data_IF_851609849792
#
_entry.id   IF_851609849792
#
_cell.length_a   1.000
_cell.length_b   1.000
_cell.length_c   1.000
_cell.angle_alpha   90.00
_cell.angle_beta   90.00
_cell.angle_gamma   90.00
#
_symmetry.space_group_name_H-M   'P 1'
#
loop_
_entity.id
_entity.type
_entity.pdbx_description
1 polymer ?
#
# COMPACT_ATOMS: atom_id res chain seq x y z
N UNK A 1 -10.35 -22.55 -12.47
CA UNK A 1 -9.92 -21.52 -11.10
C UNK A 1 -10.72 -20.89 -10.37
N UNK A 2 -10.07 -21.11 -8.81
CA UNK A 2 -10.49 -21.76 -7.69
C UNK A 2 -10.64 -19.61 -7.17
N UNK A 3 -12.45 -19.52 -6.96
CA UNK A 3 -12.70 -18.16 -6.39
C UNK A 3 -11.88 -17.53 -5.55
N UNK A 4 -11.23 -18.51 -5.04
CA UNK A 4 -9.92 -17.42 -3.53
C UNK A 4 -8.79 -17.46 -4.42
N UNK A 5 -8.48 -17.62 -5.19
CA UNK A 5 -7.39 -17.43 -6.27
C UNK A 5 -7.95 -15.27 -6.70
N UNK A 6 -9.10 -15.69 -7.42
CA UNK A 6 -9.52 -14.76 -8.09
C UNK A 6 -9.46 -13.28 -7.08
N UNK A 7 -10.26 -13.46 -5.72
CA UNK A 7 -10.14 -12.25 -4.67
C UNK A 7 -8.89 -12.14 -4.65
N UNK A 8 -8.01 -12.87 -4.22
CA UNK A 8 -6.43 -12.94 -3.98
C UNK A 8 -5.84 -11.74 -4.49
N UNK A 9 -6.05 -12.04 -5.93
CA UNK A 9 -5.30 -10.86 -6.60
C UNK A 9 -5.97 -9.43 -6.70
N UNK A 10 -7.42 -9.75 -6.95
CA UNK A 10 -8.04 -8.34 -6.04
C UNK A 10 -7.71 -7.29 -4.83
N UNK A 11 -7.37 -8.72 -3.96
CA UNK A 11 -7.14 -7.74 -2.53
C UNK A 11 -5.58 -7.11 -2.96
N UNK A 12 -4.78 -7.90 -3.31
CA UNK A 12 -3.65 -7.26 -3.39
C UNK A 12 -3.49 -6.13 -4.13
N UNK A 13 -3.94 -6.37 -5.44
CA UNK A 13 -4.26 -5.42 -6.55
C UNK A 13 -4.56 -3.91 -5.87
N UNK A 14 -5.62 -4.00 -5.02
CA UNK A 14 -6.55 -3.28 -4.19
C UNK A 14 -5.20 -2.32 -3.30
N UNK A 15 -4.33 -2.95 -2.43
CA UNK A 15 -3.72 -2.59 -1.52
C UNK A 15 -2.75 -1.67 -2.43
N UNK A 16 -2.00 -2.54 -3.45
CA UNK A 16 -0.89 -1.51 -4.25
C UNK A 16 -1.66 -0.26 -4.57
N UNK A 17 -2.83 -0.11 -5.09
CA UNK A 17 -3.10 0.80 -5.85
C UNK A 17 -3.77 1.97 -4.86
N UNK A 18 -3.89 1.68 -3.26
CA UNK A 18 -4.10 2.54 -2.01
C UNK A 18 -3.00 3.20 -2.02
N UNK A 19 -1.99 1.94 -1.75
CA UNK A 19 0.05 2.68 -1.18
C UNK A 19 -0.07 3.98 -2.18
N UNK A 20 -0.25 3.58 -3.89
CA UNK A 20 0.09 4.19 -5.17
C UNK A 20 -0.46 5.63 -4.39
N UNK A 21 -2.04 5.63 -4.07
CA UNK A 21 -2.22 6.58 -4.17
C UNK A 21 -1.98 7.52 -2.82
N UNK A 22 -1.92 7.47 -2.18
CA UNK A 22 -1.45 7.96 -1.04
C UNK A 22 -0.21 8.52 -0.74
N UNK A 23 1.21 7.64 -1.95
CA UNK A 23 2.10 8.09 -2.38
C UNK A 23 2.55 9.47 -2.99
N UNK A 24 1.14 9.29 -3.91
CA UNK A 24 0.60 10.48 -4.74
C UNK A 24 0.16 11.79 -4.02
N UNK A 25 -0.58 11.48 -2.91
CA UNK A 25 -1.30 12.62 -2.48
C UNK A 25 0.11 13.09 -1.75
N UNK A 26 0.96 12.01 -0.88
CA UNK A 26 1.77 12.85 -0.18
C UNK A 26 2.92 13.64 -1.35
N UNK A 27 2.97 12.98 -2.35
CA UNK A 27 3.93 14.15 -3.15
C UNK A 27 3.47 15.55 -3.41
N UNK A 28 1.92 15.23 -3.86
CA UNK A 28 1.05 16.29 -4.41
C UNK A 28 1.27 17.40 -3.43
N UNK A 29 0.99 16.85 -1.95
CA UNK A 29 1.24 17.80 -0.96
C UNK A 29 2.51 18.66 0.05
N UNK A 30 3.64 18.09 -0.59
CA UNK A 30 5.19 18.62 -0.83
C UNK A 30 5.08 19.40 -1.69
N UNK A 31 4.78 19.40 -3.04
CA UNK A 31 5.05 20.39 -4.37
C UNK A 31 3.58 21.36 -4.25
N UNK A 32 2.37 21.50 -3.36
CA UNK A 32 2.22 22.64 -2.97
C UNK A 32 2.78 23.11 -2.05
N UNK A 33 3.49 22.80 -0.78
CA UNK A 33 4.09 23.33 0.19
C UNK A 33 5.51 24.36 -0.45
N UNK A 34 5.84 23.30 -1.33
CA UNK A 34 6.97 23.95 -1.91
C UNK A 34 6.87 25.15 -2.84
N UNK A 35 5.56 24.39 -4.01
CA UNK A 35 5.36 25.80 -4.85
C UNK A 35 4.53 26.95 -4.01
N UNK A 36 4.47 27.25 -2.73
CA UNK A 36 3.64 27.98 -2.43
C UNK A 36 2.13 28.30 -2.77
N UNK A 37 1.84 27.28 -2.25
CA UNK A 37 0.26 26.98 -3.13
C UNK A 37 -0.44 27.09 -2.13
N UNK A 38 -0.06 27.43 -0.83
CA UNK A 38 -1.11 27.39 0.53
C UNK A 38 -1.57 26.56 1.19
N UNK A 39 -1.23 25.07 0.65
CA UNK A 39 -0.49 23.53 1.18
C UNK A 39 0.10 24.19 2.56
N UNK A 40 -0.76 23.46 3.70
CA UNK A 40 0.42 23.82 4.87
C UNK A 40 1.10 22.75 5.09
N UNK A 41 2.17 22.65 5.63
CA UNK A 41 3.72 21.82 5.86
C UNK A 41 2.50 20.72 6.92
N UNK A 42 2.39 21.13 7.69
CA UNK A 42 1.46 19.67 9.01
C UNK A 42 0.77 18.82 7.95
N UNK A 43 0.19 19.31 6.71
CA UNK A 43 -0.63 18.48 6.11
C UNK A 43 0.49 17.54 4.93
N UNK A 44 1.20 18.37 4.19
CA UNK A 44 2.21 16.92 3.69
C UNK A 44 3.13 15.87 4.50
N UNK A 45 3.50 16.50 5.87
CA UNK A 45 4.29 15.90 6.55
C UNK A 45 2.92 14.40 6.79
N UNK A 46 1.32 15.06 6.96
CA UNK A 46 0.58 14.16 7.90
C UNK A 46 0.48 12.89 6.46
N UNK A 47 0.66 13.31 5.30
CA UNK A 47 0.46 12.71 4.02
C UNK A 47 1.12 11.54 3.88
N UNK A 48 2.61 12.00 4.05
CA UNK A 48 3.84 11.32 4.25
C UNK A 48 3.35 10.16 5.04
N UNK A 49 3.14 10.46 6.18
CA UNK A 49 3.24 9.38 7.23
C UNK A 49 2.49 8.57 7.22
N UNK A 50 0.88 8.71 6.55
CA UNK A 50 -0.14 8.22 6.08
C UNK A 50 0.54 6.97 4.73
N UNK A 51 1.01 7.62 3.71
CA UNK A 51 2.12 6.70 2.63
C UNK A 51 2.90 5.91 3.47
N UNK A 52 3.79 6.32 4.14
CA UNK A 52 4.81 5.61 5.10
C UNK A 52 3.84 4.48 5.75
N UNK A 53 3.39 4.47 6.74
CA UNK A 53 2.05 3.39 7.07
C UNK A 53 1.40 2.58 6.31
N UNK A 54 0.84 3.26 5.29
CA UNK A 54 0.28 2.30 4.19
C UNK A 54 1.46 1.72 3.45
N UNK A 55 2.50 1.53 3.33
CA UNK A 55 3.36 0.40 2.76
C UNK A 55 3.49 -0.46 3.66
N UNK A 56 4.11 0.48 4.65
CA UNK A 56 4.30 -0.71 6.36
C UNK A 56 3.56 -2.16 5.84
N UNK A 57 2.29 -1.53 5.99
CA UNK A 57 0.69 -2.82 6.43
C UNK A 57 0.80 -3.41 4.56
N UNK A 58 1.06 -2.95 3.21
CA UNK A 58 0.98 -3.72 2.66
C UNK A 58 2.20 -4.51 2.16
N UNK A 59 3.55 -4.48 3.19
CA UNK A 59 4.60 -5.68 3.07
C UNK A 59 4.13 -6.46 4.02
N UNK A 60 3.62 -6.18 5.53
CA UNK A 60 2.84 -7.54 5.89
C UNK A 60 2.39 -8.08 5.51
N UNK A 61 1.25 -7.51 4.33
CA UNK A 61 0.50 -8.28 3.42
C UNK A 61 1.01 -9.37 2.77
N UNK A 62 1.61 -8.77 2.04
CA UNK A 62 2.39 -9.25 0.74
C UNK A 62 3.41 -10.27 1.76
N UNK A 63 4.27 -10.33 2.62
CA UNK A 63 5.07 -11.29 3.60
C UNK A 63 3.99 -12.37 3.70
N UNK A 64 2.72 -12.22 4.77
CA UNK A 64 1.56 -13.01 4.50
C UNK A 64 1.21 -13.60 3.88
N UNK A 65 0.71 -13.37 2.70
CA UNK A 65 0.23 -13.94 1.52
C UNK A 65 1.47 -15.01 1.07
N UNK A 66 3.39 -14.41 1.04
CA UNK A 66 4.09 -15.55 0.72
C UNK A 66 4.25 -16.54 1.57
N UNK A 67 3.73 -16.48 2.98
CA UNK A 67 4.11 -17.57 3.85
C UNK A 67 2.46 -18.55 3.65
N UNK A 68 1.72 -17.83 3.35
CA UNK A 68 0.39 -18.90 3.43
C UNK A 68 0.37 -19.58 1.78
N UNK A 69 1.23 -19.46 0.87
CA UNK A 69 1.43 -19.96 -0.10
C UNK A 69 2.73 -21.17 -0.04
N UNK A 70 3.54 -20.71 0.64
CA UNK A 70 4.29 -21.68 1.30
C UNK A 70 3.77 -23.16 1.62
N UNK A 71 3.23 -22.77 2.63
CA UNK A 71 2.25 -23.51 3.53
C UNK A 71 1.52 -24.46 2.56
N UNK A 72 0.98 -24.22 1.78
CA UNK A 72 0.37 -24.76 0.93
C UNK A 72 0.78 -25.97 0.32
N UNK A 73 2.00 -25.14 0.00
CA UNK A 73 2.97 -26.41 -0.94
C UNK A 73 3.60 -27.57 -0.34
N UNK A 74 4.12 -26.94 1.19
CA UNK A 74 4.49 -27.83 1.85
C UNK A 74 4.04 -28.74 2.69
N UNK A 75 2.55 -28.93 2.36
CA UNK A 75 1.38 -29.91 3.05
C UNK A 75 1.02 -30.87 1.90
N UNK A 76 1.17 -30.44 0.49
CA UNK A 76 0.94 -31.27 -0.41
C UNK A 76 2.21 -32.45 -1.14
N UNK A 77 3.27 -32.35 -0.20
CA UNK A 77 4.46 -33.11 -0.39
C UNK A 77 4.23 -34.03 0.32
#
# INVERSE_FOLDING_TARGET
>A
MSPVAASFESTLGNLVAEVSGKQAAATNAAAGVLGNQGVPLHQAVLAAEEASVSFQLMVEVRNKLLESYQELMRMQV
#
